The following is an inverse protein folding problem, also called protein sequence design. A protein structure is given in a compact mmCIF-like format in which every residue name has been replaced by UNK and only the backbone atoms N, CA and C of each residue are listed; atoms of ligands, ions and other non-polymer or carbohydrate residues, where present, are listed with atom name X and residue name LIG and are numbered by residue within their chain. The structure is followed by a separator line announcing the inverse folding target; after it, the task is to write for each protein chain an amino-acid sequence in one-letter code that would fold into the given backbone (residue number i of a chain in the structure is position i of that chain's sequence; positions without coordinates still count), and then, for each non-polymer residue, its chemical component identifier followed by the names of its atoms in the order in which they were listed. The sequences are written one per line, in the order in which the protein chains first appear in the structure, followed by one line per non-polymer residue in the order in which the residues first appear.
data_IF_858971478489
#
_entry.id   IF_858971478489
#
_cell.length_a   1.000
_cell.length_b   1.000
_cell.length_c   1.000
_cell.angle_alpha   90.00
_cell.angle_beta   90.00
_cell.angle_gamma   90.00
#
_symmetry.space_group_name_H-M   'P 1'
#
loop_
_entity.id
_entity.type
_entity.pdbx_description
1 polymer ?
#
# COMPACT_ATOMS: atom_id res chain seq x y z
N UNK A 1 -19.13 28.58 -5.94
CA UNK A 1 -19.86 27.50 -6.47
C UNK A 1 -19.66 26.36 -6.72
N UNK A 2 -18.37 25.82 -6.03
CA UNK A 2 -17.68 24.38 -6.16
C UNK A 2 -17.59 23.56 -4.69
N UNK A 3 -18.10 23.94 -3.70
CA UNK A 3 -17.83 23.59 -2.87
C UNK A 3 -18.71 22.42 -2.07
N UNK A 4 -19.89 22.44 -2.89
CA UNK A 4 -21.50 21.98 -2.85
C UNK A 4 -21.28 20.27 -2.92
N UNK A 5 -20.64 20.22 -4.30
CA UNK A 5 -20.83 18.64 -5.20
C UNK A 5 -19.40 17.71 -4.12
N UNK A 6 -18.42 18.10 -3.53
CA UNK A 6 -17.74 17.15 -2.59
C UNK A 6 -18.85 16.83 -1.31
N UNK A 7 -19.44 17.79 -0.69
CA UNK A 7 -20.35 17.55 0.32
C UNK A 7 -21.60 16.45 0.12
N UNK A 8 -22.26 15.99 -1.26
CA UNK A 8 -23.15 15.11 -1.18
C UNK A 8 -22.74 13.55 -1.54
N UNK A 9 -21.90 13.02 -1.49
CA UNK A 9 -21.19 11.71 -1.28
C UNK A 9 -21.29 11.25 0.11
N UNK A 10 -20.91 12.29 1.23
CA UNK A 10 -20.83 12.00 2.10
C UNK A 10 -21.92 11.78 3.69
N UNK A 11 -22.88 12.06 2.43
CA UNK A 11 -24.55 11.59 3.45
C UNK A 11 -24.87 10.60 3.25
N UNK A 12 -24.66 9.72 2.32
CA UNK A 12 -25.28 8.12 1.97
C UNK A 12 -24.60 7.24 2.54
N UNK A 13 -23.59 7.19 3.68
CA UNK A 13 -22.96 6.08 4.50
C UNK A 13 -23.04 6.51 5.85
N UNK A 14 -23.80 5.12 6.85
CA UNK A 14 -23.51 5.29 8.16
C UNK A 14 -22.08 5.79 8.88
N UNK A 15 -22.18 6.41 9.80
CA UNK A 15 -20.84 7.41 10.44
C UNK A 15 -19.38 6.55 10.94
N UNK A 16 -19.88 5.37 10.59
CA UNK A 16 -18.92 4.57 10.77
C UNK A 16 -17.81 4.52 9.44
N UNK A 17 -19.18 4.26 8.09
CA UNK A 17 -18.19 3.90 7.13
C UNK A 17 -18.00 4.67 6.06
N UNK A 18 -18.16 6.19 7.25
CA UNK A 18 -17.47 7.48 6.04
C UNK A 18 -16.18 7.71 7.04
N UNK A 19 -16.12 7.07 7.54
CA UNK A 19 -14.58 7.24 8.79
C UNK A 19 -13.30 6.61 8.03
N UNK A 20 -14.17 5.07 7.73
CA UNK A 20 -13.09 4.16 7.02
C UNK A 20 -12.65 4.55 5.58
N UNK A 21 -13.85 5.26 4.93
CA UNK A 21 -13.52 5.75 3.51
C UNK A 21 -12.68 6.79 3.87
N UNK A 22 -12.39 7.73 4.80
CA UNK A 22 -11.56 8.80 5.08
C UNK A 22 -10.38 8.22 5.39
N UNK A 23 -10.74 7.56 6.19
CA UNK A 23 -8.79 6.38 6.55
C UNK A 23 -8.14 5.97 5.60
N UNK A 24 -9.22 5.33 4.47
CA UNK A 24 -8.32 4.34 3.43
C UNK A 24 -8.16 6.03 2.61
N UNK A 25 -8.50 6.86 2.25
CA UNK A 25 -7.86 7.87 1.08
C UNK A 25 -6.75 8.49 1.85
N UNK A 26 -7.09 8.90 3.17
CA UNK A 26 -5.56 9.21 3.52
C UNK A 26 -4.43 8.75 3.54
N UNK A 27 -4.72 7.07 3.91
CA UNK A 27 -3.32 6.43 3.41
C UNK A 27 -3.10 5.86 2.36
N UNK A 28 -4.26 6.11 1.38
CA UNK A 28 -3.59 6.17 -0.09
C UNK A 28 -3.14 7.14 -0.42
N UNK A 29 -3.64 8.12 -0.21
CA UNK A 29 -2.82 9.42 -0.65
C UNK A 29 -1.30 9.59 0.07
N UNK A 30 -1.29 8.92 1.50
CA UNK A 30 0.85 9.13 2.29
C UNK A 30 1.45 7.92 1.31
N UNK A 31 0.82 7.02 0.76
CA UNK A 31 1.59 6.22 -0.29
C UNK A 31 2.02 7.40 -1.64
N UNK A 32 1.16 7.59 -1.83
CA UNK A 32 1.42 7.94 -3.06
C UNK A 32 2.58 9.22 -2.85
N UNK A 33 2.54 10.26 -1.82
CA UNK A 33 3.06 11.40 -1.29
C UNK A 33 4.74 10.32 -0.83
N UNK A 34 4.63 10.04 -0.47
CA UNK A 34 5.90 8.68 -0.04
C UNK A 34 6.58 8.20 -1.30
N UNK A 35 5.76 7.95 -2.40
CA UNK A 35 6.07 7.57 -3.61
C UNK A 35 7.04 8.31 -4.43
N UNK A 36 6.30 9.57 -4.58
CA UNK A 36 6.58 10.70 -5.00
C UNK A 36 7.79 11.74 -4.82
N UNK A 37 7.70 11.89 -3.37
CA UNK A 37 8.53 12.90 -2.67
C UNK A 37 9.84 12.67 -2.89
N UNK A 38 10.46 13.93 -3.36
CA UNK A 38 11.59 14.24 -3.15
C UNK A 38 12.42 13.37 -1.71
N UNK A 39 13.37 12.27 -2.13
CA UNK A 39 14.00 11.76 -0.69
C UNK A 39 15.02 12.82 0.00
N UNK A 40 15.44 13.47 -0.29
CA UNK A 40 16.59 14.78 -0.17
C UNK A 40 15.89 15.22 1.46
N UNK A 41 14.61 15.63 1.47
CA UNK A 41 14.13 16.13 2.82
C UNK A 41 12.95 15.50 3.66
N UNK A 42 13.36 14.18 3.46
CA UNK A 42 12.24 13.47 4.41
C UNK A 42 12.71 13.46 5.80
N UNK A 43 12.27 13.68 7.10
CA UNK A 43 13.26 13.54 8.15
C UNK A 43 12.84 11.99 9.08
N UNK A 44 13.32 11.45 9.32
CA UNK A 44 12.99 10.16 9.67
C UNK A 44 12.00 9.64 10.84
N UNK A 45 11.46 10.47 11.67
CA UNK A 45 10.19 10.53 12.30
C UNK A 45 8.65 10.48 11.11
N UNK A 46 9.31 11.53 10.10
CA UNK A 46 7.93 11.26 9.41
C UNK A 46 7.69 9.93 8.15
N UNK A 47 8.46 9.13 8.11
CA UNK A 47 9.13 7.26 8.00
C UNK A 47 8.29 6.54 9.09
N UNK A 48 8.83 6.92 10.20
CA UNK A 48 8.43 5.95 11.13
C UNK A 48 7.34 6.29 11.29
N UNK A 49 6.13 6.88 11.38
CA UNK A 49 5.06 7.55 11.62
C UNK A 49 4.19 6.53 10.44
N UNK A 50 4.92 6.85 8.86
CA UNK A 50 4.15 6.28 7.92
C UNK A 50 3.94 4.83 8.31
N UNK A 51 4.92 4.22 8.31
CA UNK A 51 5.09 2.66 8.42
C UNK A 51 4.54 2.20 9.66
N UNK A 52 4.52 2.85 10.73
CA UNK A 52 3.38 2.72 11.79
C UNK A 52 1.99 2.57 11.24
N UNK A 53 1.72 3.46 10.37
CA UNK A 53 0.25 4.06 9.69
C UNK A 53 -0.10 2.44 8.56
N UNK A 54 0.79 2.50 8.06
CA UNK A 54 0.63 1.45 6.89
C UNK A 54 0.33 -0.18 7.95
N UNK A 55 1.80 -0.45 8.59
CA UNK A 55 1.01 -1.38 9.42
C UNK A 55 0.19 -1.83 9.86
N UNK A 56 -0.78 -0.92 10.93
CA UNK A 56 -2.02 -1.31 11.12
C UNK A 56 -3.28 -0.91 9.72
N UNK A 57 -2.93 -0.24 9.38
CA UNK A 57 -3.92 -0.42 7.54
C UNK A 57 -3.60 -1.49 6.92
N UNK A 58 -2.65 -2.06 7.22
CA UNK A 58 -2.92 -3.67 6.36
C UNK A 58 -3.05 -4.67 6.94
N UNK A 59 -3.70 -4.54 8.15
CA UNK A 59 -4.37 -5.48 9.35
C UNK A 59 -5.25 -6.70 8.50
N UNK A 60 -5.15 -7.78 8.02
CA UNK A 60 -6.28 -9.14 7.69
C UNK A 60 -6.75 -9.72 8.86
N UNK A 61 -6.64 -9.45 9.72
CA UNK A 61 -7.68 -9.61 10.91
C UNK A 61 -9.24 -10.24 10.37
N UNK A 62 -9.69 -10.89 10.27
CA UNK A 62 -11.36 -11.33 10.35
C UNK A 62 -11.63 -10.51 11.34
N UNK A 63 -13.09 -9.55 10.45
CA UNK A 63 -13.37 -8.38 11.55
C UNK A 63 -13.19 -6.75 11.49
N UNK A 64 -12.05 -7.16 10.75
CA UNK A 64 -11.15 -5.55 10.52
C UNK A 64 -11.30 -4.84 9.31
N UNK A 65 -11.36 -3.82 9.00
CA UNK A 65 -11.13 -3.00 8.08
C UNK A 65 -10.62 -3.45 6.80
N UNK A 66 -11.28 -4.16 5.87
CA UNK A 66 -10.82 -4.74 4.89
C UNK A 66 -10.68 -4.26 3.55
N UNK A 67 -11.73 -2.69 3.62
CA UNK A 67 -11.79 -1.81 2.72
C UNK A 67 -10.90 -0.70 2.37
N UNK A 68 -9.80 -0.45 3.98
CA UNK A 68 -8.40 0.36 4.09
C UNK A 68 -7.63 -0.26 3.49
N UNK A 69 -7.15 -1.50 4.09
CA UNK A 69 -6.26 -2.54 3.39
C UNK A 69 -6.56 -3.12 1.94
N UNK A 70 -7.33 -3.08 1.00
CA UNK A 70 -7.42 -2.94 -0.27
C UNK A 70 -7.02 -1.83 -0.47
N UNK A 71 -7.43 -0.46 0.03
CA UNK A 71 -7.08 1.24 -0.81
C UNK A 71 -5.64 0.82 -0.66
N UNK A 72 -4.96 0.74 0.30
CA UNK A 72 -3.96 0.85 0.83
C UNK A 72 -2.77 0.19 -0.13
N UNK A 73 -2.86 -1.72 -0.39
CA UNK A 73 -2.46 -2.67 -1.30
C UNK A 73 -2.57 -2.34 -2.85
N UNK A 74 -3.75 -1.42 -3.48
CA UNK A 74 -3.86 -0.67 -4.89
C UNK A 74 -3.01 0.79 -4.87
N UNK A 75 -2.95 1.79 -3.74
CA UNK A 75 -1.96 2.53 -4.17
C UNK A 75 -0.59 2.49 -3.90
N UNK A 76 -0.29 1.60 -3.44
CA UNK A 76 1.49 1.35 -2.61
C UNK A 76 2.09 -0.07 -3.33
N UNK A 77 1.40 -0.16 -4.67
CA UNK A 77 2.33 -0.46 -6.02
C UNK A 77 3.51 -0.50 -6.18
N UNK A 78 3.95 0.64 -6.02
CA UNK A 78 5.63 1.20 -6.33
C UNK A 78 5.84 1.98 -5.19
N UNK A 79 5.57 1.09 -3.65
CA UNK A 79 6.26 1.29 -2.65
C UNK A 79 7.67 0.64 -2.62
N UNK A 80 7.34 -0.24 -2.44
CA UNK A 80 8.82 -1.02 -2.13
C UNK A 80 9.64 -0.58 -3.37
N UNK A 81 9.63 -0.55 -4.42
CA UNK A 81 10.38 0.21 -5.31
C UNK A 81 11.39 1.18 -5.07
N UNK A 82 10.83 2.24 -4.25
CA UNK A 82 11.50 3.50 -3.94
C UNK A 82 12.74 3.49 -2.74
N UNK A 83 12.93 2.41 -2.38
CA UNK A 83 14.29 2.37 -1.66
C UNK A 83 14.34 3.07 -0.09
N UNK A 84 12.95 2.96 0.58
CA UNK A 84 12.80 3.89 1.74
C UNK A 84 13.49 2.91 2.79
N UNK A 85 14.32 3.44 3.33
CA UNK A 85 15.52 2.90 5.04
C UNK A 85 14.09 2.45 6.07
N UNK A 86 14.36 0.70 5.54
CA UNK A 86 13.71 0.00 7.10
C UNK A 86 12.17 -0.53 6.33
N UNK A 87 12.03 -0.16 4.76
CA UNK A 87 10.87 -0.44 4.43
C UNK A 87 10.34 -2.41 4.24
N UNK A 88 11.55 -3.05 4.78
CA UNK A 88 11.25 -4.61 5.35
C UNK A 88 10.26 -4.85 6.22
N UNK A 89 10.16 -3.75 7.22
CA UNK A 89 8.97 -3.96 8.12
C UNK A 89 7.67 -4.30 7.81
N UNK A 90 7.23 -3.90 6.83
CA UNK A 90 6.13 -3.85 5.86
C UNK A 90 5.85 -5.30 4.97
N UNK A 91 7.13 -5.65 5.17
CA UNK A 91 6.92 -7.41 4.28
C UNK A 91 6.13 -8.03 4.97
N UNK A 92 5.93 -8.44 5.80
CA UNK A 92 4.85 -9.75 6.51
C UNK A 92 3.49 -8.74 6.36
N UNK A 93 3.15 -8.05 6.79
CA UNK A 93 1.89 -7.38 6.65
C UNK A 93 1.62 -7.52 4.95
N UNK A 94 2.48 -6.64 4.29
CA UNK A 94 1.97 -6.66 3.08
C UNK A 94 2.08 -7.81 2.19
N UNK A 95 2.64 -8.83 2.37
CA UNK A 95 2.72 -10.26 1.80
C UNK A 95 1.47 -11.28 2.34
N UNK A 96 0.51 -10.72 3.71
CA UNK A 96 -0.54 -11.24 4.67
C UNK A 96 -1.61 -10.74 3.10
N UNK A 97 -1.78 -9.23 3.13
CA UNK A 97 -2.40 -8.77 2.29
C UNK A 97 -2.69 -8.97 0.75
N UNK A 98 -1.58 -9.34 0.17
CA UNK A 98 -1.54 -10.05 -1.13
C UNK A 98 -2.14 -11.41 -0.64
N UNK A 99 -1.68 -12.26 -0.17
CA UNK A 99 -2.56 -13.80 0.48
C UNK A 99 -4.09 -13.76 0.62
N UNK A 100 -4.30 -12.69 0.95
CA UNK A 100 -6.02 -12.42 1.38
C UNK A 100 -6.69 -11.95 0.17
N UNK A 101 -5.96 -10.97 -0.68
CA UNK A 101 -6.74 -10.81 -1.87
C UNK A 101 -7.10 -12.09 -2.86
N UNK A 102 -5.32 -12.92 -3.34
CA UNK A 102 -5.70 -14.03 -3.85
C UNK A 102 -6.66 -15.26 -3.39
N UNK A 103 -7.03 -15.21 -2.06
CA UNK A 103 -7.64 -16.36 -1.41
C UNK A 103 -8.77 -16.13 -1.37
N UNK A 104 -9.73 -14.80 -1.11
CA UNK A 104 -10.60 -14.92 -0.84
C UNK A 104 -11.47 -14.37 -2.46
N UNK A 105 -12.61 -14.21 -2.50
CA UNK A 105 -13.59 -14.00 -3.66
C UNK A 105 -14.28 -12.46 -3.50
N UNK A 106 -14.38 -12.24 -2.08
CA UNK A 106 -15.42 -11.23 -1.55
C UNK A 106 -14.96 -10.35 -0.69
N UNK A 107 -13.15 -10.24 -0.79
CA UNK A 107 -12.73 -8.95 -0.50
C UNK A 107 -13.28 -7.40 -0.74
N UNK A 108 -13.47 -6.82 0.46
CA UNK A 108 -14.51 -5.30 0.39
C UNK A 108 -13.16 -4.18 -0.18
N UNK A 109 -13.61 -3.78 -1.06
CA UNK A 109 -12.75 -2.15 -1.94
C UNK A 109 -13.50 -1.17 -2.47
N UNK A 110 -12.99 -0.40 -2.74
CA UNK A 110 -13.49 1.22 -3.01
C UNK A 110 -14.05 0.60 -4.93
N UNK A 111 -15.40 1.05 -4.86
CA UNK A 111 -16.28 0.34 -5.84
C UNK A 111 -15.41 0.89 -7.08
N UNK A 112 -14.50 1.91 -7.29
CA UNK A 112 -14.00 2.06 -8.74
C UNK A 112 -12.80 1.10 -9.03
N UNK A 113 -12.57 -0.26 -8.13
CA UNK A 113 -11.49 -0.92 -8.07
C UNK A 113 -12.39 -2.26 -7.96
N UNK A 114 -11.88 -2.97 -9.69
CA UNK A 114 -12.63 -3.87 -9.99
C UNK A 114 -11.47 -5.09 -9.14
N UNK A 115 -12.18 -6.45 -8.72
CA UNK A 115 -11.25 -7.63 -7.93
C UNK A 115 -10.05 -7.56 -9.37
N UNK A 116 -10.00 -7.94 -10.73
CA UNK A 116 -8.77 -8.04 -11.19
C UNK A 116 -7.70 -6.81 -11.13
N UNK A 117 -8.35 -5.71 -10.95
CA UNK A 117 -7.35 -4.56 -11.23
C UNK A 117 -6.43 -4.88 -9.44
N UNK A 118 -7.27 -4.72 -8.32
CA UNK A 118 -6.51 -5.38 -7.41
C UNK A 118 -5.80 -6.37 -6.86
N UNK A 119 -6.29 -7.47 -7.71
CA UNK A 119 -5.29 -8.83 -7.44
C UNK A 119 -4.10 -8.47 -8.73
N UNK A 120 -4.38 -7.53 -9.86
CA UNK A 120 -2.98 -7.63 -10.57
C UNK A 120 -2.23 -6.74 -9.58
N UNK A 121 -2.45 -5.41 -8.61
CA UNK A 121 -1.81 -4.51 -7.97
C UNK A 121 -1.00 -5.02 -6.99
N UNK A 122 -1.69 -6.37 -6.09
CA UNK A 122 -0.99 -7.29 -5.19
C UNK A 122 0.09 -8.22 -6.10
N UNK A 123 -0.26 -8.61 -7.43
CA UNK A 123 0.87 -9.14 -8.34
C UNK A 123 1.88 -8.46 -8.02
N UNK A 124 1.63 -7.59 -8.57
CA UNK A 124 3.38 -6.42 -9.07
C UNK A 124 3.51 -6.45 -7.48
N UNK A 125 2.82 -6.11 -6.33
CA UNK A 125 3.38 -5.88 -4.66
C UNK A 125 4.25 -7.12 -4.69
N UNK A 126 3.76 -8.02 -5.01
CA UNK A 126 4.55 -9.43 -4.64
C UNK A 126 5.73 -9.72 -5.40
N UNK A 127 5.49 -9.27 -6.92
CA UNK A 127 7.01 -9.37 -7.62
C UNK A 127 8.05 -8.39 -7.24
N UNK A 128 7.42 -7.15 -6.70
CA UNK A 128 8.60 -6.40 -6.07
C UNK A 128 9.07 -6.84 -4.69
N UNK A 129 8.01 -7.66 -3.93
CA UNK A 129 8.59 -8.85 -2.73
C UNK A 129 9.65 -9.36 -3.16
N UNK A 130 9.71 -10.27 -3.89
CA UNK A 130 10.86 -11.28 -4.52
C UNK A 130 12.23 -10.59 -4.93
N UNK A 131 12.15 -9.75 -5.43
CA UNK A 131 13.04 -8.68 -5.95
C UNK A 131 13.84 -7.77 -5.01
N UNK A 132 13.59 -8.10 -3.55
CA UNK A 132 14.18 -6.90 -2.72
C UNK A 132 15.19 -7.73 -2.09
N UNK A 133 16.52 -7.23 -2.52
CA UNK A 133 17.64 -7.72 -2.63
C UNK A 133 17.83 -7.80 -1.22
N UNK A 134 17.87 -8.77 -0.31
CA UNK A 134 18.40 -9.61 0.94
C UNK A 134 19.30 -10.39 0.21
N UNK A 135 19.77 -10.79 -0.95
CA UNK A 135 20.30 -11.90 -1.80
C UNK A 135 21.85 -11.42 -2.21
N UNK A 136 22.17 -9.45 -2.49
CA UNK A 136 23.04 -9.74 -3.49
C UNK A 136 23.75 -8.74 -2.43
N UNK A 137 23.61 -8.00 -1.39
CA UNK A 137 24.68 -7.38 -0.68
C UNK A 137 26.04 -7.70 -0.32
N UNK A 138 26.12 -8.89 -0.74
CA UNK A 138 27.52 -9.00 -1.02
C UNK A 138 28.20 -10.41 -1.71
N UNK A 139 27.26 -10.21 -2.64
CA UNK A 139 27.76 -11.11 -4.11
C UNK A 139 28.53 -10.23 -5.10
N UNK A 140 29.55 -9.83 -4.95
CA UNK A 140 30.20 -9.02 -6.29
C UNK A 140 29.98 -10.09 -7.95
N UNK A 141 29.14 -9.22 -8.28
CA UNK A 141 28.32 -9.31 -9.77
C UNK A 141 29.78 -9.40 -10.80
N UNK A 142 30.37 -10.43 -10.36
CA UNK A 142 31.67 -10.69 -12.03
C UNK A 142 31.20 -10.66 -13.02
N UNK A 143 30.74 -9.31 -13.66
CA UNK A 143 30.39 -9.72 -15.48
C UNK A 143 31.54 -10.66 -16.15
N UNK A 144 30.57 -11.95 -17.09
CA UNK A 144 31.99 -12.62 -17.57
C UNK A 144 30.95 -12.11 -18.88
N UNK A 145 31.69 -10.89 -19.36
CA UNK A 145 31.50 -10.73 -20.87
C UNK A 145 33.15 -11.11 -21.09
N UNK A 146 33.37 -11.48 -22.01
CA UNK A 146 35.19 -11.48 -22.74
C UNK A 146 34.37 -10.66 -23.96
N UNK A 147 35.74 -9.92 -24.07
CA UNK A 147 36.04 -9.20 -25.25
C UNK A 147 35.93 -9.52 -26.44
#
# INVERSE_FOLDING_TARGET
TTVSVITTRCDQFGSGVNFQVGRAEALSALCRIMIYARRQNLAPEYLIRFYLCLYYGLETEVGRNLFTMSSILFSAVDLLREDLPGINILLPRLFAACKYVFCDENVTRPEYVTMTMLRRAALHQFMSMVCIPIQFKTVIIRCKFPN
#
